data_IF_613210971014
#
_entry.id   IF_613210971014
#
_cell.length_a   1.000
_cell.length_b   1.000
_cell.length_c   1.000
_cell.angle_alpha   90.00
_cell.angle_beta   90.00
_cell.angle_gamma   90.00
#
_symmetry.space_group_name_H-M   'P 1'
#
loop_
_entity.id
_entity.type
_entity.pdbx_description
1 polymer ?
#
# COMPACT_ATOMS: atom_id res chain seq x y z
N UNK A 1 -1.22 28.03 -9.91
CA UNK A 1 -2.59 28.72 -9.72
C UNK A 1 -3.31 28.11 -11.13
N UNK A 2 -4.63 27.80 -11.03
CA UNK A 2 -5.35 27.56 -12.12
C UNK A 2 -6.02 28.68 -12.67
N UNK A 3 -5.80 29.39 -13.32
CA UNK A 3 -5.86 30.76 -13.40
C UNK A 3 -7.13 31.06 -14.55
N UNK A 4 -6.74 29.92 -15.27
CA UNK A 4 -8.03 29.92 -16.52
C UNK A 4 -9.72 29.09 -15.68
N UNK A 5 -10.61 29.72 -16.01
CA UNK A 5 -11.77 28.85 -16.08
C UNK A 5 -12.07 27.90 -16.90
N UNK A 6 -11.86 27.82 -18.19
CA UNK A 6 -11.79 26.76 -19.33
C UNK A 6 -11.02 25.39 -18.19
N UNK A 7 -9.77 25.37 -17.95
CA UNK A 7 -9.15 24.72 -17.63
C UNK A 7 -9.35 24.05 -16.43
N UNK A 8 -10.04 24.34 -15.19
CA UNK A 8 -10.60 24.66 -14.24
C UNK A 8 -11.69 23.66 -14.64
N UNK A 9 -12.35 23.77 -15.61
CA UNK A 9 -13.76 22.84 -15.72
C UNK A 9 -13.41 21.78 -16.27
N UNK A 10 -12.42 21.46 -17.27
CA UNK A 10 -12.17 20.51 -17.79
C UNK A 10 -11.51 19.14 -16.85
N UNK A 11 -10.59 20.54 -15.73
CA UNK A 11 -10.00 19.43 -14.54
C UNK A 11 -11.43 18.65 -13.93
N UNK A 12 -12.19 19.56 -13.72
CA UNK A 12 -13.13 18.75 -12.68
C UNK A 12 -13.91 17.47 -13.76
N UNK A 13 -14.09 18.00 -14.76
CA UNK A 13 -14.54 16.91 -15.43
C UNK A 13 -13.91 15.52 -15.55
N UNK A 14 -12.25 15.58 -15.73
CA UNK A 14 -11.53 14.62 -15.62
C UNK A 14 -11.66 14.06 -14.40
N UNK A 15 -11.97 14.61 -12.97
CA UNK A 15 -12.11 14.10 -11.69
C UNK A 15 -13.21 13.46 -11.67
N UNK A 16 -13.94 14.29 -12.04
CA UNK A 16 -15.29 13.29 -12.17
C UNK A 16 -15.66 11.81 -12.78
N UNK A 17 -15.10 12.06 -14.09
CA UNK A 17 -15.31 11.11 -15.19
C UNK A 17 -14.31 9.85 -14.10
N UNK A 18 -12.90 9.98 -13.57
CA UNK A 18 -12.37 8.99 -13.06
C UNK A 18 -12.32 9.18 -11.50
N UNK A 19 -13.48 8.77 -10.85
CA UNK A 19 -13.72 9.38 -9.58
C UNK A 19 -12.95 8.58 -8.57
N UNK A 20 -13.22 7.10 -9.34
CA UNK A 20 -12.41 5.85 -8.92
C UNK A 20 -10.91 5.62 -8.67
N UNK A 21 -10.11 6.06 -9.67
CA UNK A 21 -9.07 6.43 -9.36
C UNK A 21 -8.36 6.98 -8.96
N UNK A 22 -9.00 8.40 -8.22
CA UNK A 22 -8.81 9.36 -7.75
C UNK A 22 -9.10 9.30 -6.36
N UNK A 23 -10.14 8.42 -5.80
CA UNK A 23 -10.65 7.73 -4.23
C UNK A 23 -9.59 7.83 -3.70
N UNK A 24 -8.97 8.58 -2.73
CA UNK A 24 -7.93 8.35 -1.64
C UNK A 24 -8.51 8.03 -0.46
N UNK A 25 -10.04 7.62 -0.38
CA UNK A 25 -10.44 6.82 0.75
C UNK A 25 -9.77 5.55 1.12
N UNK A 26 -9.59 4.91 0.24
CA UNK A 26 -9.85 3.25 -0.35
C UNK A 26 -8.23 3.00 -0.87
N UNK A 27 -7.56 2.14 -0.05
CA UNK A 27 -6.57 1.90 -1.23
C UNK A 27 -6.50 1.02 -2.19
N UNK A 28 -6.39 1.47 -3.28
CA UNK A 28 -6.57 0.90 -5.01
C UNK A 28 -6.10 -0.19 -4.95
N UNK A 29 -5.94 -1.59 -4.41
CA UNK A 29 -6.00 -2.76 -4.69
C UNK A 29 -5.97 -3.22 -5.41
N UNK A 30 -5.16 -2.79 -6.93
CA UNK A 30 -5.49 -3.52 -8.22
C UNK A 30 -5.35 -4.94 -8.18
N UNK A 31 -6.15 -5.74 -7.99
CA UNK A 31 -5.92 -7.42 -8.59
C UNK A 31 -5.41 -7.68 -10.05
N UNK A 32 -3.97 -7.44 -10.16
CA UNK A 32 -3.55 -7.31 -11.29
C UNK A 32 -3.11 -9.21 -11.73
N UNK A 33 -3.51 -9.62 -13.13
CA UNK A 33 -3.51 -11.25 -13.33
C UNK A 33 -1.98 -10.97 -13.51
N UNK A 34 -0.93 -10.16 -13.24
CA UNK A 34 0.64 -10.66 -13.31
C UNK A 34 1.21 -10.52 -11.77
N UNK A 35 1.69 -10.91 -11.35
CA UNK A 35 2.19 -11.50 -10.44
C UNK A 35 4.00 -11.04 -9.81
N UNK A 36 3.99 -10.28 -9.30
CA UNK A 36 5.55 -10.04 -8.91
C UNK A 36 6.05 -11.36 -8.43
N UNK A 37 7.56 -11.49 -9.05
CA UNK A 37 8.14 -12.53 -8.54
C UNK A 37 9.48 -12.56 -8.14
N UNK A 38 9.73 -12.86 -7.13
CA UNK A 38 11.31 -12.64 -6.29
C UNK A 38 12.52 -13.80 -6.80
N UNK A 39 13.29 -13.83 -7.32
CA UNK A 39 13.93 -15.25 -8.22
C UNK A 39 15.41 -14.53 -7.21
N UNK A 40 15.48 -16.10 -5.82
CA UNK A 40 16.36 -15.82 -4.93
C UNK A 40 17.58 -17.01 -5.43
N UNK A 41 17.59 -17.21 -6.57
CA UNK A 41 18.48 -18.09 -7.29
C UNK A 41 18.96 -19.49 -6.49
N UNK A 42 20.10 -19.44 -5.57
CA UNK A 42 20.51 -20.46 -5.21
C UNK A 42 20.23 -20.00 -3.21
N UNK A 43 19.90 -19.27 -2.99
CA UNK A 43 20.23 -18.40 -1.74
C UNK A 43 19.21 -19.16 -0.93
N UNK A 44 19.50 -19.95 0.44
CA UNK A 44 18.44 -20.50 1.59
C UNK A 44 18.18 -19.14 1.93
N UNK A 45 16.94 -19.10 3.04
CA UNK A 45 16.07 -18.57 3.72
C UNK A 45 17.16 -17.87 4.97
N UNK A 46 17.46 -16.16 5.78
CA UNK A 46 17.87 -16.25 6.09
C UNK A 46 16.72 -15.18 7.56
N UNK A 47 17.29 -16.23 8.63
CA UNK A 47 16.21 -15.79 9.61
C UNK A 47 17.22 -14.87 10.68
N UNK A 48 16.32 -13.72 10.80
CA UNK A 48 16.77 -12.45 11.52
C UNK A 48 15.72 -12.33 12.86
N UNK A 49 15.99 -11.80 13.63
CA UNK A 49 15.08 -11.71 14.87
C UNK A 49 14.72 -10.52 14.57
N UNK A 50 13.57 -9.56 15.06
CA UNK A 50 13.04 -8.61 14.72
C UNK A 50 13.98 -7.79 16.30
N UNK A 51 14.55 -6.37 15.47
CA UNK A 51 15.07 -5.49 16.83
C UNK A 51 13.94 -5.16 17.47
N UNK A 52 14.79 -4.97 19.16
CA UNK A 52 13.71 -4.55 19.99
C UNK A 52 13.18 -3.00 19.85
N UNK A 53 11.86 -2.79 20.26
CA UNK A 53 11.46 -1.38 19.49
C UNK A 53 10.85 -0.50 21.33
N UNK A 54 10.90 0.49 21.30
CA UNK A 54 10.29 0.95 22.47
C UNK A 54 8.64 0.86 22.17
N UNK A 55 7.99 0.85 23.47
CA UNK A 55 6.66 0.75 24.08
C UNK A 55 5.93 1.59 22.91
N UNK A 56 6.09 2.76 22.91
CA UNK A 56 5.81 3.94 22.03
C UNK A 56 5.90 3.57 20.22
N UNK A 57 7.13 3.18 20.15
CA UNK A 57 7.24 2.66 18.70
C UNK A 57 6.14 1.39 18.28
N UNK A 58 6.12 0.64 19.22
CA UNK A 58 5.70 -0.72 19.48
C UNK A 58 3.59 -1.07 18.72
N UNK A 59 3.02 0.79 20.44
CA UNK A 59 1.88 1.07 19.18
C UNK A 59 1.62 1.22 18.06
N UNK A 60 2.61 2.35 17.41
CA UNK A 60 2.17 2.56 16.44
C UNK A 60 2.46 1.40 15.28
N UNK A 61 3.40 0.81 15.14
CA UNK A 61 3.56 -0.63 15.01
C UNK A 61 2.53 -1.20 14.43
N UNK A 62 1.82 -1.71 15.52
CA UNK A 62 0.40 -2.24 15.74
C UNK A 62 -0.65 -1.94 15.11
N UNK A 63 -0.69 -0.05 15.22
CA UNK A 63 -1.47 0.25 14.23
C UNK A 63 -1.48 0.10 12.70
N UNK A 64 -0.12 0.52 12.43
CA UNK A 64 -0.08 0.65 10.67
C UNK A 64 -0.12 -0.70 10.31
N UNK A 65 0.17 -2.22 11.30
CA UNK A 65 -0.07 -3.61 10.77
C UNK A 65 -1.58 -3.78 10.70
N UNK A 66 -2.37 -3.24 12.26
CA UNK A 66 -3.86 -3.65 12.04
C UNK A 66 -4.15 -2.95 10.86
N UNK A 67 -3.88 -1.92 10.42
CA UNK A 67 -4.69 -1.28 9.42
C UNK A 67 -4.53 -2.05 7.59
N UNK A 68 -2.89 -1.99 7.41
CA UNK A 68 -2.31 -2.94 6.46
C UNK A 68 -3.21 -4.14 6.11
N UNK A 69 -3.63 -5.16 7.52
CA UNK A 69 -4.16 -6.34 7.59
C UNK A 69 -5.63 -6.41 6.99
N UNK A 70 -5.99 -5.03 7.42
CA UNK A 70 -7.83 -4.78 7.06
C UNK A 70 -7.98 -4.21 5.58
N UNK A 71 -6.96 -3.81 5.43
CA UNK A 71 -6.73 -3.39 3.81
C UNK A 71 -6.94 -4.54 3.10
N UNK A 72 -5.73 -5.66 3.51
CA UNK A 72 -5.70 -7.09 2.57
C UNK A 72 -3.95 -6.91 1.63
N UNK A 73 -3.06 -5.66 2.18
CA UNK A 73 -1.87 -5.51 1.84
C UNK A 73 -0.94 -6.50 2.38
N UNK A 74 -1.16 -7.00 3.28
CA UNK A 74 -0.45 -8.49 3.97
C UNK A 74 -0.83 -9.22 5.00
N UNK A 75 -0.50 -10.41 4.82
CA UNK A 75 -1.39 -11.41 5.40
C UNK A 75 -0.45 -11.98 6.27
N UNK A 76 -0.64 -13.42 7.53
CA UNK A 76 0.45 -13.69 8.27
C UNK A 76 0.34 -15.01 7.84
N UNK A 77 2.03 -15.54 7.65
CA UNK A 77 2.74 -16.05 7.13
C UNK A 77 3.70 -16.55 8.30
N UNK A 78 4.10 -17.98 7.67
CA UNK A 78 4.86 -19.17 8.82
C UNK A 78 6.08 -19.41 7.94
N UNK A 79 6.55 -18.18 6.90
CA UNK A 79 7.69 -18.30 6.47
C UNK A 79 9.06 -18.81 7.17
N UNK A 80 9.50 -19.65 6.65
CA UNK A 80 11.48 -19.57 7.00
C UNK A 80 12.65 -18.71 6.90
N UNK A 81 12.35 -17.20 6.22
CA UNK A 81 12.87 -16.19 5.91
C UNK A 81 12.35 -15.11 7.39
#
# INVERSE_FOLDING_TARGET
HIEDAEQREQLQQILWKHGKLFDLRQPSIIKATIHHAIETETHPPIYTSPYRVSYKDEQIQREEIDKLLKQGVIEESKSPW
#
